data_IF_073221482418
#
_entry.id   IF_073221482418
#
_cell.length_a   1.000
_cell.length_b   1.000
_cell.length_c   1.000
_cell.angle_alpha   90.00
_cell.angle_beta   90.00
_cell.angle_gamma   90.00
#
_symmetry.space_group_name_H-M   'P 1'
#
loop_
_entity.id
_entity.type
_entity.pdbx_description
1 polymer ?
#
# COMPACT_ATOMS: atom_id res chain seq x y z
N UNK A 1 -5.96 -2.83 2.32
CA UNK A 1 -5.44 -1.99 1.30
C UNK A 1 -4.58 -3.36 0.74
N UNK A 2 -4.43 -3.31 -0.76
CA UNK A 2 -3.69 -4.27 -1.33
C UNK A 2 -2.27 -4.23 -1.30
N UNK A 3 -1.50 -5.44 -1.31
CA UNK A 3 0.15 -4.92 -0.58
C UNK A 3 0.40 -4.49 0.42
N UNK A 4 -0.04 -4.84 1.36
CA UNK A 4 0.32 -3.99 2.82
C UNK A 4 1.86 -5.28 3.19
N UNK A 5 2.79 -4.88 3.92
CA UNK A 5 3.90 -5.30 3.80
C UNK A 5 3.75 -5.31 6.17
N UNK A 6 2.31 -5.67 6.03
CA UNK A 6 2.33 -5.80 7.75
C UNK A 6 3.24 -7.09 8.32
N UNK A 7 3.19 -8.25 7.29
CA UNK A 7 4.33 -9.40 7.57
C UNK A 7 5.30 -9.37 8.06
N UNK A 8 6.09 -7.76 7.10
CA UNK A 8 7.44 -7.11 7.27
C UNK A 8 7.53 -6.22 8.76
N UNK A 9 6.61 -6.11 9.52
CA UNK A 9 6.63 -5.04 10.63
C UNK A 9 7.68 -5.21 11.17
N UNK A 10 7.95 -6.18 11.78
CA UNK A 10 8.65 -6.82 12.67
C UNK A 10 10.45 -7.00 12.25
N UNK A 11 11.05 -7.37 11.20
CA UNK A 11 11.82 -7.23 10.50
C UNK A 11 12.39 -6.01 9.95
N UNK A 12 10.88 -4.66 9.47
CA UNK A 12 11.30 -3.53 9.79
C UNK A 12 11.71 -2.68 10.36
N UNK A 13 11.28 -3.12 11.99
CA UNK A 13 11.15 -2.59 13.13
C UNK A 13 13.10 -2.79 13.96
N UNK A 14 13.27 -4.53 13.56
CA UNK A 14 14.72 -4.46 13.69
C UNK A 14 15.69 -4.23 12.52
N UNK A 15 15.17 -3.66 11.59
CA UNK A 15 16.21 -2.64 10.95
C UNK A 15 15.91 -1.42 11.13
N UNK A 16 15.13 -0.79 11.58
CA UNK A 16 15.06 0.47 12.32
C UNK A 16 16.39 0.88 13.94
N UNK A 17 16.19 -0.57 14.32
CA UNK A 17 16.97 -0.61 15.88
C UNK A 17 18.69 -0.51 14.67
N UNK A 18 18.33 -0.08 13.71
CA UNK A 18 20.14 -0.02 13.58
C UNK A 18 20.31 1.37 12.26
N UNK A 19 19.46 2.24 12.67
CA UNK A 19 19.24 3.58 12.22
C UNK A 19 19.37 4.76 13.18
N UNK A 20 19.40 5.87 12.95
CA UNK A 20 20.02 6.86 13.80
C UNK A 20 18.72 7.24 13.97
N UNK A 21 17.62 7.78 15.38
CA UNK A 21 16.29 8.13 15.50
C UNK A 21 16.14 9.41 15.15
N UNK A 22 16.87 10.07 14.46
CA UNK A 22 16.99 11.51 14.11
C UNK A 22 17.04 11.56 12.44
N UNK A 23 16.85 10.17 12.02
CA UNK A 23 17.12 10.15 10.38
C UNK A 23 15.57 10.87 9.70
N UNK A 24 15.77 11.22 8.46
CA UNK A 24 14.07 11.33 7.84
C UNK A 24 14.37 10.22 6.98
N UNK A 25 12.61 9.85 7.40
CA UNK A 25 12.34 8.68 6.01
C UNK A 25 11.26 8.88 5.49
N UNK A 26 12.32 8.53 4.34
CA UNK A 26 11.00 9.44 2.85
C UNK A 26 10.49 8.21 2.64
N UNK A 27 8.75 7.73 2.65
CA UNK A 27 8.13 6.82 1.94
C UNK A 27 8.00 6.96 0.78
N UNK A 28 8.57 6.50 -0.57
CA UNK A 28 8.27 6.75 -2.09
C UNK A 28 6.97 6.49 -2.37
N UNK A 29 6.52 4.86 -1.92
CA UNK A 29 5.41 4.36 -2.29
C UNK A 29 4.59 4.13 -1.51
N UNK A 30 3.83 5.08 -0.83
CA UNK A 30 3.36 5.03 0.92
C UNK A 30 1.85 4.23 0.90
N UNK A 31 1.07 3.84 -0.47
CA UNK A 31 0.30 3.34 -0.41
C UNK A 31 -0.83 3.41 0.63
N UNK A 32 -0.84 2.36 1.78
CA UNK A 32 -1.50 2.86 2.99
C UNK A 32 -1.19 3.32 4.19
N UNK A 33 0.18 3.78 3.73
CA UNK A 33 0.90 4.87 5.15
C UNK A 33 1.30 3.71 6.21
N UNK A 34 1.43 2.12 6.07
CA UNK A 34 1.92 1.28 7.01
C UNK A 34 3.10 1.58 7.45
N UNK A 35 4.29 1.44 6.61
CA UNK A 35 5.03 1.45 6.81
C UNK A 35 5.64 3.07 7.24
N UNK A 36 5.45 4.00 6.86
CA UNK A 36 5.17 5.26 7.57
C UNK A 36 4.80 5.41 9.02
N UNK A 37 3.61 4.85 9.57
CA UNK A 37 3.20 4.97 10.32
C UNK A 37 3.81 4.42 11.90
N UNK A 38 4.41 2.93 11.24
CA UNK A 38 5.29 2.12 11.57
C UNK A 38 6.54 2.90 12.36
N UNK A 39 6.93 3.44 11.56
CA UNK A 39 8.13 4.34 11.69
C UNK A 39 8.00 5.39 12.52
N UNK A 40 7.18 6.01 12.51
CA UNK A 40 6.75 7.23 13.00
C UNK A 40 6.19 6.85 14.75
N UNK A 41 5.80 5.53 15.14
CA UNK A 41 5.58 5.02 16.26
C UNK A 41 7.02 4.46 16.76
N UNK A 42 7.60 4.01 16.15
CA UNK A 42 9.21 3.23 16.59
C UNK A 42 9.87 4.49 16.87
N UNK A 43 9.76 5.61 16.16
CA UNK A 43 10.63 6.98 16.23
C UNK A 43 10.02 8.81 16.33
N UNK A 44 9.19 8.53 17.80
CA UNK A 44 8.27 9.33 17.51
C UNK A 44 8.82 11.03 17.10
N UNK A 45 10.38 10.93 17.13
CA UNK A 45 10.78 12.69 16.90
C UNK A 45 11.37 12.18 16.10
N UNK A 46 10.94 11.09 14.71
CA UNK A 46 11.84 10.99 13.46
C UNK A 46 10.86 11.61 12.80
N UNK A 47 11.73 12.55 11.29
CA UNK A 47 10.98 13.36 10.36
C UNK A 47 10.31 11.95 9.16
N UNK A 48 9.26 11.80 9.33
CA UNK A 48 8.43 10.91 8.07
C UNK A 48 7.88 11.82 7.18
N UNK A 49 8.29 11.63 5.98
CA UNK A 49 7.72 12.37 4.75
C UNK A 49 6.57 10.86 3.93
N UNK A 50 5.55 10.76 4.26
CA UNK A 50 4.61 9.91 3.32
C UNK A 50 4.33 10.27 2.43
N UNK A 51 4.79 9.50 1.24
CA UNK A 51 4.07 9.94 -0.52
C UNK A 51 2.57 9.28 -0.42
N UNK A 52 1.26 9.96 -0.14
CA UNK A 52 0.20 9.92 -0.47
C UNK A 52 -0.19 9.65 -2.04
N UNK A 53 0.21 9.52 -2.75
CA UNK A 53 0.11 9.32 -4.53
C UNK A 53 -1.36 8.64 -4.56
N UNK A 54 -1.74 8.07 -4.03
CA UNK A 54 -3.37 7.44 -4.46
C UNK A 54 -4.34 7.97 -3.48
N UNK A 55 -4.32 9.30 -2.84
CA UNK A 55 -5.10 9.59 -1.92
C UNK A 55 -5.73 8.69 -0.93
N UNK A 56 -4.74 8.27 -0.15
CA UNK A 56 -5.49 7.43 1.49
C UNK A 56 -5.60 7.96 1.96
N UNK A 57 -5.58 9.26 2.25
CA UNK A 57 -5.48 10.38 3.68
C UNK A 57 -7.03 10.59 2.81
N UNK A 58 -7.38 10.60 1.92
CA UNK A 58 -9.12 11.56 1.73
C UNK A 58 -9.86 10.01 2.81
N UNK A 59 -9.13 8.81 2.39
CA UNK A 59 -10.11 7.71 2.93
C UNK A 59 -10.53 7.82 4.23
N UNK A 60 -9.24 7.94 5.06
CA UNK A 60 -8.98 8.35 6.57
C UNK A 60 -9.75 8.90 6.87
N UNK A 61 -10.03 10.23 6.14
CA UNK A 61 -10.89 11.83 6.22
C UNK A 61 -12.49 11.24 6.45
N UNK A 62 -12.55 10.64 5.51
CA UNK A 62 -13.67 10.22 5.43
C UNK A 62 -14.47 8.73 6.21
N UNK A 63 -13.83 8.48 6.82
CA UNK A 63 -14.01 7.14 8.06
C UNK A 63 -15.35 6.92 8.20
N UNK A 64 -15.79 8.03 8.62
CA UNK A 64 -17.16 8.43 9.78
C UNK A 64 -17.84 8.40 8.66
N UNK A 65 -18.31 8.64 7.41
CA UNK A 65 -19.45 9.15 6.46
C UNK A 65 -19.33 7.16 5.90
N UNK A 66 -18.20 6.39 5.96
CA UNK A 66 -18.10 5.16 5.30
C UNK A 66 -18.38 4.34 5.89
N UNK A 67 -18.69 4.44 7.60
CA UNK A 67 -18.89 3.47 8.63
C UNK A 67 -20.50 3.97 8.75
N UNK A 68 -20.61 4.82 8.75
CA UNK A 68 -22.52 5.55 8.18
C UNK A 68 -23.05 4.45 7.25
N UNK A 69 -22.42 4.95 6.11
CA UNK A 69 -23.06 3.86 4.83
C UNK A 69 -23.08 2.47 5.10
N UNK A 70 -21.80 1.73 5.51
CA UNK A 70 -21.79 0.31 6.17
C UNK A 70 -23.10 -0.11 7.17
N UNK A 71 -23.04 1.02 7.91
CA UNK A 71 -24.17 0.90 8.56
C UNK A 71 -25.29 0.47 8.26
N UNK A 72 -25.76 1.85 7.36
CA UNK A 72 -27.05 1.76 6.36
C UNK A 72 -27.53 0.16 5.64
N UNK A 73 -26.34 -0.09 4.96
CA UNK A 73 -25.69 -1.39 4.31
C UNK A 73 -26.52 -2.79 4.95
N UNK A 74 -26.07 -2.60 6.10
CA UNK A 74 -25.72 -3.69 7.33
C UNK A 74 -27.50 -4.06 7.24
N UNK A 75 -27.87 -2.78 7.53
CA UNK A 75 -29.35 -2.79 8.51
C UNK A 75 -30.10 -3.39 6.50
N UNK A 76 -30.19 -2.90 5.58
CA UNK A 76 -30.62 -3.31 4.60
C UNK A 76 -30.11 -4.93 4.15
N UNK A 77 -29.69 -5.44 4.54
CA UNK A 77 -29.14 -6.65 4.39
C UNK A 77 -29.24 -7.38 5.82
N UNK A 78 -29.77 -7.28 6.32
CA UNK A 78 -29.90 -7.54 7.97
C UNK A 78 -30.49 -9.32 7.95
N UNK A 79 -31.93 -9.58 6.86
CA UNK A 79 -32.13 -10.66 6.67
C UNK A 79 -31.82 -11.40 5.21
N UNK A 80 -30.88 -10.71 4.62
CA UNK A 80 -29.92 -11.67 3.66
C UNK A 80 -28.94 -12.49 4.15
N UNK A 81 -28.51 -14.27 3.85
CA UNK A 81 -27.90 -14.76 4.84
C UNK A 81 -26.22 -14.18 4.07
N UNK A 82 -25.01 -14.45 5.52
CA UNK A 82 -23.74 -14.13 5.19
C UNK A 82 -23.36 -14.60 3.57
N UNK A 83 -22.31 -14.18 3.18
CA UNK A 83 -21.48 -14.65 1.98
C UNK A 83 -22.69 -14.85 0.35
N UNK A 84 -23.67 -14.88 0.95
CA UNK A 84 -24.30 -15.05 -0.40
C UNK A 84 -25.16 -13.64 -1.10
N UNK A 85 -25.22 -13.80 -2.74
CA UNK A 85 -25.38 -12.76 -3.39
C UNK A 85 -26.96 -12.03 -3.32
N UNK A 86 -27.04 -10.62 -3.11
CA UNK A 86 -27.96 -10.01 -2.49
C UNK A 86 -28.45 -9.35 -3.92
N UNK A 87 -29.92 -10.05 -3.67
CA UNK A 87 -30.78 -9.58 -5.22
C UNK A 87 -31.68 -8.10 -4.86
N UNK A 88 -32.71 -7.98 -5.79
CA UNK A 88 -33.79 -7.45 -5.49
C UNK A 88 -34.43 -7.79 -3.91
N UNK A 89 -35.18 -6.97 -3.43
CA UNK A 89 -35.03 -5.13 -3.60
C UNK A 89 -33.92 -4.53 -3.05
N UNK A 90 -33.00 -5.84 -1.84
CA UNK A 90 -32.17 -4.80 -1.26
C UNK A 90 -30.96 -4.37 -2.23
N UNK A 91 -30.52 -5.41 -3.35
CA UNK A 91 -29.89 -4.38 -4.31
C UNK A 91 -30.26 -3.06 -4.70
N UNK A 92 -31.09 -2.97 -4.84
CA UNK A 92 -31.62 -1.62 -5.51
C UNK A 92 -31.57 -0.29 -4.17
N UNK A 93 -31.98 -0.96 -2.87
CA UNK A 93 -31.86 -0.38 -2.05
C UNK A 93 -30.61 0.22 -1.58
N UNK A 94 -29.00 -0.20 -1.82
CA UNK A 94 -28.02 -0.54 -1.46
C UNK A 94 -27.64 0.65 -2.25
N UNK A 95 -28.24 0.56 -3.74
CA UNK A 95 -27.32 1.25 -4.99
C UNK A 95 -28.02 3.00 -4.68
N UNK A 96 -29.57 2.62 -4.49
CA UNK A 96 -29.63 3.92 -4.53
C UNK A 96 -28.97 4.33 -3.08
N UNK A 97 -28.99 4.10 -1.76
CA UNK A 97 -28.18 4.36 -0.94
C UNK A 97 -26.52 4.98 -1.05
N UNK A 98 -25.71 4.45 -1.92
CA UNK A 98 -24.76 4.96 -2.19
C UNK A 98 -24.57 5.77 -3.14
N UNK A 99 -25.91 5.95 -4.44
CA UNK A 99 -26.03 7.10 -4.92
C UNK A 99 -26.12 8.47 -4.01
N UNK A 100 -27.04 8.56 -3.20
CA UNK A 100 -27.25 9.35 -1.92
C UNK A 100 -26.08 9.37 -1.41
N UNK A 101 -25.67 8.77 -1.19
CA UNK A 101 -24.12 9.56 0.05
C UNK A 101 -23.39 10.25 -1.14
N UNK A 102 -23.32 9.49 -2.60
CA UNK A 102 -21.96 10.37 -3.72
C UNK A 102 -22.49 11.59 -3.86
N UNK A 103 -23.93 11.84 -3.70
CA UNK A 103 -24.70 13.53 -4.38
C UNK A 103 -24.49 14.46 -2.91
N UNK A 104 -24.58 13.84 -1.54
CA UNK A 104 -24.91 14.60 -0.76
C UNK A 104 -23.50 15.13 0.07
N UNK A 105 -22.17 14.29 -0.01
CA UNK A 105 -20.53 14.26 0.82
C UNK A 105 -20.06 14.65 -0.68
N UNK A 106 -20.13 14.09 -1.92
CA UNK A 106 -19.66 14.21 -3.14
C UNK A 106 -18.26 13.07 -2.94
N UNK A 107 -18.29 12.28 -1.99
CA UNK A 107 -17.15 11.24 -2.20
C UNK A 107 -17.85 10.15 -1.35
N UNK A 108 -16.96 8.97 -2.15
CA UNK A 108 -17.96 7.32 -1.49
C UNK A 108 -16.03 6.54 -1.56
N UNK A 109 -16.07 5.96 -0.24
CA UNK A 109 -14.53 4.77 -0.58
C UNK A 109 -15.17 3.60 -1.18
N UNK A 110 -15.42 3.86 -2.75
CA UNK A 110 -15.65 2.31 -3.11
C UNK A 110 -15.04 1.12 -2.61
N UNK A 111 -13.46 1.71 -2.81
CA UNK A 111 -12.71 0.68 -2.16
C UNK A 111 -13.18 -0.06 -0.80
N UNK A 112 -13.73 0.47 0.23
CA UNK A 112 -13.71 0.00 1.16
C UNK A 112 -14.88 -0.36 1.19
N UNK A 113 -15.65 -0.16 0.23
CA UNK A 113 -17.41 -0.53 0.17
C UNK A 113 -17.23 -1.85 -0.66
N UNK A 114 -16.50 -1.69 -1.51
CA UNK A 114 -16.25 -2.78 -2.62
C UNK A 114 -16.23 -4.46 -0.93
N UNK A 115 -14.95 -4.05 -0.72
CA UNK A 115 -14.64 -5.23 0.29
C UNK A 115 -15.96 -5.70 1.34
N UNK A 116 -16.68 -5.16 1.45
CA UNK A 116 -18.40 -5.05 2.21
C UNK A 116 -19.00 -5.55 1.43
N UNK A 117 -19.30 -5.66 -0.04
CA UNK A 117 -20.29 -5.97 -0.61
C UNK A 117 -20.52 -6.75 -2.35
N UNK A 118 -18.90 -6.39 -2.46
CA UNK A 118 -18.37 -7.47 -3.61
C UNK A 118 -17.50 -8.78 -3.27
N UNK A 119 -17.69 -9.62 -4.82
CA UNK A 119 -17.17 -11.19 -3.62
C UNK A 119 -15.74 -10.59 -3.93
N UNK A 120 -14.55 -11.55 -3.26
CA UNK A 120 -13.22 -11.65 -2.77
C UNK A 120 -12.10 -10.84 -3.75
N UNK A 121 -11.28 -9.79 -3.60
CA UNK A 121 -10.71 -8.93 -4.26
C UNK A 121 -11.17 -8.34 -5.77
N UNK A 122 -12.33 -8.33 -5.59
CA UNK A 122 -13.16 -7.16 -6.93
C UNK A 122 -12.93 -6.11 -6.33
N UNK A 123 -12.76 -5.29 -6.82
CA UNK A 123 -12.59 -3.84 -6.53
C UNK A 123 -13.09 -2.55 -7.40
N UNK A 124 -14.04 -1.66 -6.95
CA UNK A 124 -14.63 -0.70 -8.45
C UNK A 124 -14.25 0.61 -7.64
N UNK A 125 -14.22 1.57 -8.52
CA UNK A 125 -13.81 2.95 -8.10
C UNK A 125 -14.80 4.28 -8.53
N UNK A 126 -16.02 3.67 -8.76
CA UNK A 126 -17.07 4.33 -9.33
C UNK A 126 -18.69 3.66 -8.76
N UNK A 127 -19.66 4.71 -8.89
CA UNK A 127 -20.41 4.30 -8.92
C UNK A 127 -21.06 3.14 -10.05
N UNK A 128 -20.74 4.23 -11.22
CA UNK A 128 -20.98 3.65 -12.60
C UNK A 128 -20.72 1.71 -12.45
N UNK A 129 -19.93 1.53 -11.90
CA UNK A 129 -18.40 0.34 -11.81
C UNK A 129 -19.60 -0.76 -10.75
N UNK A 130 -19.74 -0.11 -9.83
CA UNK A 130 -20.70 -1.17 -8.98
C UNK A 130 -21.84 -1.27 -8.97
N UNK A 131 -22.99 -0.52 -9.85
CA UNK A 131 -23.97 -0.80 -10.39
C UNK A 131 -23.86 -1.54 -11.28
N UNK A 132 -22.59 -2.48 -12.48
CA UNK A 132 -22.80 -3.77 -13.29
C UNK A 132 -22.33 -4.76 -12.30
N UNK A 133 -21.95 -4.86 -11.22
CA UNK A 133 -21.53 -6.09 -10.41
C UNK A 133 -22.62 -6.64 -9.72
N UNK A 134 -22.19 -8.04 -9.25
CA UNK A 134 -23.46 -8.90 -8.53
C UNK A 134 -22.66 -8.54 -6.86
N UNK A 135 -23.90 -7.70 -6.28
CA UNK A 135 -23.37 -7.28 -4.76
C UNK A 135 -23.28 -9.19 -4.08
N UNK A 136 -22.78 -8.49 -2.69
CA UNK A 136 -22.53 -10.44 -1.33
C UNK A 136 -23.39 -9.46 -0.12
N UNK A 137 -23.43 -10.38 0.51
CA UNK A 137 -23.37 -9.86 1.99
C UNK A 137 -22.28 -10.13 2.69
N UNK A 138 -21.10 -9.51 2.13
CA UNK A 138 -19.80 -9.73 2.48
C UNK A 138 -19.61 -8.51 3.69
N UNK A 139 -20.46 -7.94 4.43
CA UNK A 139 -20.72 -6.45 5.33
C UNK A 139 -20.48 -7.08 6.80
N UNK A 140 -19.02 -6.73 7.20
CA UNK A 140 -18.20 -6.68 8.05
C UNK A 140 -19.22 -6.07 9.52
N UNK A 141 -19.27 -6.71 10.43
CA UNK A 141 -19.73 -6.25 12.19
C UNK A 141 -19.46 -5.10 12.68
N UNK A 142 -17.79 -4.78 12.78
CA UNK A 142 -17.33 -3.59 13.46
C UNK A 142 -17.33 -2.80 12.75
N UNK A 143 -16.76 -1.62 13.02
CA UNK A 143 -16.46 -0.03 12.11
C UNK A 143 -15.02 -0.32 11.75
N UNK A 144 -14.62 1.09 11.22
CA UNK A 144 -13.48 0.87 10.39
C UNK A 144 -13.00 2.02 12.01
N UNK A 145 -11.77 1.69 12.65
CA UNK A 145 -11.36 2.82 13.17
C UNK A 145 -9.57 3.34 12.77
N UNK A 146 -9.38 4.31 12.60
CA UNK A 146 -8.42 5.57 12.40
C UNK A 146 -7.48 5.99 13.64
N UNK A 147 -8.09 6.28 14.58
CA UNK A 147 -7.35 6.84 15.57
C UNK A 147 -6.33 8.02 14.58
N UNK A 148 -5.10 8.30 15.26
CA UNK A 148 -3.99 8.97 15.38
C UNK A 148 -3.37 8.28 13.80
N UNK A 149 -3.95 7.87 12.60
CA UNK A 149 -2.75 6.68 11.85
C UNK A 149 -1.58 7.65 11.36
N UNK A 150 -2.07 9.18 11.03
CA UNK A 150 -0.85 9.46 10.49
C UNK A 150 -0.41 11.13 10.92
N UNK A 151 -0.66 10.93 12.73
CA UNK A 151 -0.13 12.05 13.27
C UNK A 151 1.58 12.16 13.24
N UNK A 152 1.55 13.51 13.10
CA UNK A 152 3.17 13.70 13.17
C UNK A 152 4.00 13.24 11.73
N UNK A 153 3.00 12.72 10.77
CA UNK A 153 3.39 12.32 9.52
C UNK A 153 3.36 13.89 8.87
N UNK A 154 4.86 14.05 7.85
CA UNK A 154 4.46 14.75 6.63
C UNK A 154 3.68 13.90 5.42
N UNK A 155 2.55 14.29 4.92
CA UNK A 155 1.80 14.10 3.96
C UNK A 155 2.40 14.61 2.89
N UNK A 156 2.79 14.37 1.27
CA UNK A 156 2.74 14.77 0.49
C UNK A 156 2.45 14.14 -0.53
N UNK A 157 2.03 14.35 -1.86
CA UNK A 157 1.60 13.76 -2.90
C UNK A 157 2.33 14.36 -3.92
N UNK A 158 3.65 13.37 -4.51
CA UNK A 158 4.13 13.85 -5.27
C UNK A 158 4.50 12.66 -6.09
N UNK A 159 4.91 12.90 -7.60
CA UNK A 159 6.13 11.79 -8.35
C UNK A 159 7.11 11.77 -7.31
N UNK A 160 7.17 9.98 -7.36
CA UNK A 160 8.46 9.79 -6.43
C UNK A 160 9.47 9.44 -6.98
N UNK A 161 10.31 10.66 -8.14
CA UNK A 161 11.21 10.76 -9.05
C UNK A 161 11.42 12.00 -7.84
N UNK A 162 10.56 13.31 -8.02
CA UNK A 162 10.77 14.86 -7.21
C UNK A 162 10.97 14.66 -6.43
N UNK A 163 9.91 13.46 -5.60
CA UNK A 163 10.43 13.23 -4.03
C UNK A 163 11.86 12.91 -3.72
N UNK A 164 12.47 11.67 -4.25
CA UNK A 164 13.57 11.17 -4.14
C UNK A 164 14.60 12.29 -4.42
N UNK A 165 14.31 12.91 -5.93
CA UNK A 165 15.48 14.12 -6.22
C UNK A 165 15.74 15.07 -4.83
N UNK A 166 14.75 15.69 -4.27
CA UNK A 166 14.72 16.54 -2.80
C UNK A 166 15.52 15.84 -1.96
N UNK A 167 15.40 14.20 -1.68
CA UNK A 167 16.22 14.10 -0.24
C UNK A 167 17.76 13.29 -0.40
N UNK A 168 17.51 12.58 -2.16
CA UNK A 168 18.83 11.78 -1.99
C UNK A 168 20.29 12.40 -1.56
N UNK A 169 20.30 13.82 -1.50
CA UNK A 169 22.04 14.33 -0.88
C UNK A 169 22.07 14.53 0.43
N UNK A 170 20.99 14.31 0.84
CA UNK A 170 21.05 13.60 2.26
C UNK A 170 21.35 12.31 2.75
N UNK A 171 22.75 12.24 3.45
CA UNK A 171 22.71 11.27 4.19
C UNK A 171 22.36 10.45 5.24
N UNK A 172 21.70 11.52 5.96
CA UNK A 172 21.06 11.44 6.66
C UNK A 172 19.01 10.78 6.35
N UNK A 173 19.04 10.07 5.54
CA UNK A 173 17.79 9.38 4.73
C UNK A 173 17.78 8.04 4.33
N UNK A 174 16.41 7.50 5.14
CA UNK A 174 16.44 5.95 4.47
C UNK A 174 14.97 6.25 3.61
N UNK A 175 15.45 5.59 2.52
CA UNK A 175 14.06 5.45 1.62
C UNK A 175 13.29 4.31 1.88
N UNK A 176 11.97 3.99 1.89
CA UNK A 176 11.10 3.09 1.30
C UNK A 176 10.68 2.80 0.31
N UNK A 177 11.30 1.46 -0.20
CA UNK A 177 10.71 2.10 -2.18
C UNK A 177 9.34 0.40 -1.62
N UNK A 178 8.81 0.48 -2.58
CA UNK A 178 7.22 -0.65 -2.27
C UNK A 178 6.70 -0.26 -3.83
N UNK A 179 7.45 -0.30 -4.66
CA UNK A 179 6.96 0.54 -6.21
C UNK A 179 5.74 -1.45 -6.73
N UNK A 180 4.65 -1.32 -7.50
CA UNK A 180 4.07 -2.09 -7.74
C UNK A 180 5.08 -2.99 -8.40
N UNK A 181 4.80 -4.58 -8.26
CA UNK A 181 5.84 -5.74 -8.96
C UNK A 181 5.69 -6.11 -10.33
N UNK A 182 7.17 -5.74 -10.99
CA UNK A 182 7.17 -6.32 -12.13
C UNK A 182 6.91 -7.40 -12.26
N UNK A 183 5.96 -7.66 -13.33
CA UNK A 183 5.72 -9.11 -14.09
C UNK A 183 3.68 -9.20 -13.47
N UNK A 184 3.42 -8.48 -12.11
CA UNK A 184 2.10 -8.52 -11.76
C UNK A 184 1.10 -7.89 -12.70
N UNK A 185 -0.08 -8.63 -12.47
CA UNK A 185 -1.15 -7.64 -13.18
C UNK A 185 -1.50 -6.53 -12.49
N UNK A 186 -1.31 -5.44 -13.85
CA UNK A 186 -1.31 -4.18 -12.85
C UNK A 186 -2.98 -3.12 -12.84
N UNK A 187 -3.55 -4.32 -13.00
CA UNK A 187 -5.55 -3.71 -13.22
C UNK A 187 -5.72 -3.22 -12.24
N UNK A 188 -5.07 -3.10 -10.93
CA UNK A 188 -5.54 -2.16 -9.98
C UNK A 188 -4.61 -0.99 -9.47
N UNK A 189 -3.74 -0.66 -10.43
CA UNK A 189 -2.73 -0.01 -10.16
C UNK A 189 -3.22 1.44 -11.38
N UNK A 190 -3.33 2.80 -10.98
CA UNK A 190 -4.01 4.11 -12.29
C UNK A 190 -2.79 4.14 -13.03
N UNK A 191 -1.73 3.31 -13.25
CA UNK A 191 -0.70 3.75 -14.05
C UNK A 191 -0.43 2.48 -14.39
N UNK A 192 -0.23 1.90 -15.48
CA UNK A 192 0.84 0.48 -16.15
C UNK A 192 2.30 1.13 -15.90
N UNK A 193 3.25 0.23 -14.95
CA UNK A 193 4.38 0.76 -15.31
C UNK A 193 5.03 0.03 -16.21
N UNK A 194 6.11 0.15 -17.06
CA UNK A 194 6.75 -0.54 -17.85
C UNK A 194 8.23 -0.72 -17.33
N UNK A 195 8.73 -1.78 -18.03
CA UNK A 195 10.42 -1.67 -17.46
C UNK A 195 11.22 -0.31 -17.17
N UNK A 196 10.84 0.39 -18.18
CA UNK A 196 11.67 1.59 -17.82
C UNK A 196 11.55 2.43 -16.05
N UNK A 197 10.79 2.24 -15.84
CA UNK A 197 9.86 2.65 -14.33
C UNK A 197 10.88 2.20 -13.40
N UNK A 198 10.61 0.26 -13.33
CA UNK A 198 11.39 -0.45 -12.26
C UNK A 198 12.95 0.07 -12.75
N UNK A 199 13.68 0.49 -13.43
CA UNK A 199 14.94 0.52 -14.10
C UNK A 199 15.01 1.96 -13.13
N UNK A 200 14.38 3.14 -13.40
CA UNK A 200 14.31 4.39 -12.95
C UNK A 200 14.40 4.19 -11.19
N UNK A 201 13.91 3.15 -10.88
CA UNK A 201 13.78 3.19 -9.44
C UNK A 201 14.79 2.31 -8.98
N UNK A 202 15.87 1.56 -9.42
CA UNK A 202 17.32 1.14 -9.22
C UNK A 202 18.07 2.19 -9.22
N UNK A 203 17.70 3.37 -9.76
CA UNK A 203 18.78 4.16 -9.72
C UNK A 203 18.46 5.32 -8.43
N UNK A 204 17.25 4.93 -7.79
CA UNK A 204 16.97 5.72 -5.82
C UNK A 204 17.81 4.61 -5.19
N UNK A 205 17.95 3.39 -5.22
CA UNK A 205 18.97 2.48 -4.61
C UNK A 205 20.24 2.84 -4.70
N UNK A 206 20.70 3.07 -5.68
CA UNK A 206 22.24 3.32 -5.74
C UNK A 206 23.19 4.29 -4.77
N UNK A 207 23.72 3.91 -3.72
CA UNK A 207 24.27 5.09 -3.37
C UNK A 207 23.71 5.43 -1.96
N UNK A 208 22.03 5.30 -1.57
CA UNK A 208 21.38 5.65 -0.78
C UNK A 208 21.08 4.41 0.19
N UNK A 209 20.35 5.09 1.79
CA UNK A 209 19.87 4.05 2.65
C UNK A 209 18.63 3.75 2.40
N UNK A 210 18.09 2.33 2.16
CA UNK A 210 16.75 2.16 1.57
C UNK A 210 16.12 0.68 2.55
N UNK A 211 14.95 0.81 2.41
CA UNK A 211 14.20 -0.63 2.49
C UNK A 211 13.44 -0.53 1.13
N UNK A 212 13.62 -1.65 0.98
CA UNK A 212 12.85 -2.11 -0.91
C UNK A 212 12.22 -3.09 -0.46
N UNK A 213 11.19 -3.21 -1.11
CA UNK A 213 10.25 -4.21 -0.92
C UNK A 213 9.78 -5.25 -2.28
N UNK A 214 10.00 -6.18 -2.56
CA UNK A 214 9.16 -7.10 -3.61
C UNK A 214 8.84 -8.10 -3.89
N UNK A 215 7.96 -8.98 -4.63
CA UNK A 215 8.25 -10.92 -4.25
C UNK A 215 9.18 -12.03 -5.50
N UNK A 216 8.95 -12.73 -5.35
CA UNK A 216 9.19 -14.00 -6.13
C UNK A 216 8.72 -13.88 -7.44
N UNK A 217 7.84 -13.20 -7.69
CA UNK A 217 6.75 -12.70 -8.78
C UNK A 217 7.87 -11.83 -9.62
N UNK A 218 8.43 -10.63 -9.02
CA UNK A 218 8.72 -9.73 -10.00
C UNK A 218 10.78 -10.50 -10.17
N UNK A 219 10.77 -10.21 -11.51
CA UNK A 219 12.05 -11.03 -12.31
C UNK A 219 13.13 -9.24 -11.69
N UNK A 220 12.75 -8.54 -11.26
CA UNK A 220 13.75 -7.41 -10.60
C UNK A 220 14.78 -7.78 -9.98
N UNK A 221 14.84 -8.95 -9.29
CA UNK A 221 15.93 -9.85 -8.32
C UNK A 221 16.59 -10.39 -9.25
N UNK A 222 16.11 -11.26 -9.93
CA UNK A 222 17.29 -11.60 -11.35
C UNK A 222 17.58 -11.11 -12.32
N UNK A 223 17.34 -9.63 -12.98
CA UNK A 223 17.79 -8.94 -13.24
C UNK A 223 19.16 -8.39 -13.03
N UNK A 224 19.05 -7.79 -11.22
CA UNK A 224 20.15 -7.55 -10.73
C UNK A 224 20.78 -8.30 -10.59
N UNK A 225 20.68 -9.48 -10.19
CA UNK A 225 21.82 -10.89 -10.17
C UNK A 225 22.81 -11.26 -11.58
N UNK A 226 21.67 -10.63 -12.82
CA UNK A 226 22.33 -11.09 -14.04
C UNK A 226 23.29 -9.88 -14.45
N UNK A 227 23.01 -8.91 -14.02
CA UNK A 227 23.56 -7.79 -13.98
C UNK A 227 25.15 -7.63 -12.94
N UNK A 228 25.03 -8.01 -11.86
CA UNK A 228 26.16 -8.03 -11.31
C UNK A 228 27.11 -9.22 -11.54
N UNK A 229 26.69 -9.55 -12.64
CA UNK A 229 27.74 -11.05 -13.28
C UNK A 229 28.91 -9.76 -14.59
N UNK A 230 28.45 -9.06 -14.76
CA UNK A 230 29.15 -8.12 -15.96
C UNK A 230 29.64 -7.11 -15.22
N UNK A 231 30.58 -6.93 -15.48
CA UNK A 231 31.89 -5.63 -14.94
C UNK A 231 31.25 -4.32 -14.96
N UNK A 232 30.95 -4.27 -16.50
CA UNK A 232 29.88 -2.63 -16.82
C UNK A 232 29.07 -2.19 -16.25
N UNK A 233 28.33 -3.60 -15.62
CA UNK A 233 26.66 -3.11 -14.57
C UNK A 233 26.96 -2.56 -13.39
N UNK A 234 25.91 -2.13 -12.95
CA UNK A 234 25.73 -1.92 -11.14
C UNK A 234 24.76 -3.17 -10.72
N UNK A 235 24.87 -3.76 -10.17
CA UNK A 235 23.73 -4.33 -8.52
C UNK A 235 23.63 -3.75 -7.72
N UNK A 236 22.35 -2.73 -7.43
CA UNK A 236 21.93 -1.54 -6.47
C UNK A 236 21.93 -2.83 -5.15
N UNK A 237 21.33 -4.14 -5.59
CA UNK A 237 21.65 -4.93 -4.16
C UNK A 237 22.62 -5.46 -3.31
N UNK A 238 24.06 -5.17 -4.49
CA UNK A 238 24.99 -5.54 -3.59
C UNK A 238 25.53 -4.97 -2.28
N UNK A 239 25.70 -6.25 -1.25
CA UNK A 239 26.19 -5.51 0.04
C UNK A 239 24.78 -5.43 0.87
N UNK A 240 23.60 -6.01 0.46
CA UNK A 240 22.68 -5.32 1.12
C UNK A 240 21.99 -6.91 1.50
N UNK A 241 21.18 -6.58 2.41
CA UNK A 241 20.58 -8.09 3.59
C UNK A 241 19.14 -8.23 2.86
N UNK A 242 18.85 -9.27 2.65
CA UNK A 242 17.30 -9.73 2.02
C UNK A 242 16.68 -10.55 3.37
N UNK A 243 15.76 -10.38 3.69
CA UNK A 243 14.71 -10.84 4.58
C UNK A 243 13.21 -11.73 3.68
N UNK A 244 12.91 -13.23 3.42
CA UNK A 244 11.96 -13.29 3.26
C UNK A 244 10.20 -13.53 3.69
N UNK A 245 9.23 -13.74 2.90
CA UNK A 245 7.82 -14.28 3.84
C UNK A 245 7.23 -14.79 2.90
N UNK A 246 6.91 -16.19 3.70
CA UNK A 246 6.07 -17.14 2.21
C UNK A 246 4.37 -17.16 2.82
N UNK A 247 3.86 -16.66 1.85
CA UNK A 247 2.44 -16.22 1.76
C UNK A 247 1.78 -17.39 0.70
N UNK A 248 1.00 -17.80 1.36
CA UNK A 248 -0.45 -18.87 0.76
C UNK A 248 -1.36 -18.50 0.51
N UNK A 249 -1.72 -18.36 -1.24
CA UNK A 249 -3.09 -17.35 -1.11
C UNK A 249 -4.37 -18.22 -1.07
N UNK A 250 -4.47 -19.64 -1.28
CA UNK A 250 -4.77 -20.65 -1.44
C UNK A 250 -4.39 -22.02 -1.96
N UNK A 251 -4.79 -23.31 -1.63
CA UNK A 251 -4.19 -24.63 -1.83
C UNK A 251 -3.27 -24.61 -3.06
N UNK A 252 -3.55 -23.76 -4.22
CA UNK A 252 -2.80 -23.59 -5.52
C UNK A 252 -2.03 -22.58 -6.06
N UNK A 253 -1.77 -21.55 -5.11
CA UNK A 253 -0.83 -20.31 -5.40
C UNK A 253 -0.85 -20.22 -4.04
N UNK A 254 0.63 -19.76 -4.24
CA UNK A 254 1.61 -19.37 -3.04
C UNK A 254 2.59 -18.61 -4.06
N UNK A 255 3.37 -17.61 -3.28
CA UNK A 255 4.23 -16.39 -3.20
C UNK A 255 5.34 -15.88 -2.19
N UNK A 256 6.28 -15.76 -2.24
CA UNK A 256 7.36 -15.15 -0.94
C UNK A 256 7.73 -13.45 -1.39
N UNK A 257 6.99 -12.80 -0.44
CA UNK A 257 6.97 -11.27 -0.39
C UNK A 257 8.99 -11.35 0.17
N UNK A 258 9.50 -10.39 -0.64
CA UNK A 258 11.11 -10.03 0.05
C UNK A 258 11.39 -8.72 -0.11
N UNK A 259 12.22 -8.29 1.39
CA UNK A 259 12.64 -7.10 1.93
C UNK A 259 13.87 -7.25 2.04
N UNK A 260 14.47 -6.29 0.98
CA UNK A 260 16.15 -5.87 0.83
C UNK A 260 16.25 -4.70 1.41
N UNK A 261 17.13 -4.59 2.07
CA UNK A 261 17.75 -3.35 2.75
C UNK A 261 19.08 -3.05 2.55
N UNK A 262 19.51 -1.56 2.37
CA UNK A 262 21.09 -1.60 2.94
C UNK A 262 20.88 -0.27 3.39
N UNK A 263 20.92 -0.08 5.22
CA UNK A 263 21.84 1.07 5.96
C UNK A 263 22.88 1.15 6.64
N UNK A 264 23.57 2.02 6.07
CA UNK A 264 24.82 2.45 6.34
C UNK A 264 25.36 3.77 6.94
N UNK A 265 24.78 3.31 8.41
CA UNK A 265 25.54 3.91 9.36
C UNK A 265 26.30 3.36 10.22
N UNK A 266 27.84 4.01 10.37
CA UNK A 266 28.63 4.00 11.42
C UNK A 266 28.15 4.24 12.72
N UNK A 267 27.85 3.57 13.30
CA UNK A 267 27.68 4.00 14.94
C UNK A 267 28.91 4.79 15.44
N UNK A 268 28.78 5.44 15.77
CA UNK A 268 29.79 6.35 16.49
C UNK A 268 29.96 6.49 17.62
#
# INVERSE_FOLDING_TARGET
FMGQKRRFLKQVKAVLDNCPENATYVDLFGGSGLLSHTIKRHYPNAKVIYNDFDNYRKRLENVDSTNELINDIRAIVSECPKDKRIVDPQRSLILKRVLQEQNNIGYVDYITLSSNILFSMKYVQSYDALAKETLYNCVRSSPYEVGNYLEGITVESADYRELFNRYKSDKNVVFLVDPPYLSTESGTYKNYWKLKDYLDVLDVLDGTNYMYFTSNKSHIIELCEWMSKRPALYNPFDGSTSTTTYNQMNHSSSYTDIMVHKVNYEFK
#
